data_IF_510870252551
#
_entry.id   IF_510870252551
#
_cell.length_a   1.000
_cell.length_b   1.000
_cell.length_c   1.000
_cell.angle_alpha   90.00
_cell.angle_beta   90.00
_cell.angle_gamma   90.00
#
_symmetry.space_group_name_H-M   'P 1'
#
loop_
_entity.id
_entity.type
_entity.pdbx_description
1 polymer ?
#
# COMPACT_ATOMS: atom_id res chain seq x y z
N UNK A 1 44.64 -18.85 6.59
CA UNK A 1 43.28 -17.98 7.36
C UNK A 1 42.61 -17.28 6.31
N UNK A 2 41.59 -18.16 5.72
CA UNK A 2 40.66 -17.31 4.75
C UNK A 2 39.47 -17.30 5.52
N UNK A 3 38.52 -16.10 5.50
CA UNK A 3 37.92 -15.68 6.35
C UNK A 3 36.25 -16.67 5.11
N UNK A 4 35.61 -16.80 5.95
CA UNK A 4 34.43 -17.14 5.82
C UNK A 4 33.53 -16.27 5.49
N UNK A 5 33.22 -16.14 4.38
CA UNK A 5 32.02 -14.79 3.85
C UNK A 5 31.10 -15.67 4.10
N UNK A 6 29.77 -15.61 5.15
CA UNK A 6 28.54 -16.43 5.06
C UNK A 6 28.20 -16.19 3.82
N UNK A 7 27.90 -16.75 3.19
CA UNK A 7 26.98 -16.41 2.16
C UNK A 7 25.34 -15.82 2.32
N UNK A 8 24.54 -14.97 2.39
CA UNK A 8 23.60 -14.98 2.35
C UNK A 8 22.36 -16.07 2.14
N UNK A 9 21.72 -16.68 2.87
CA UNK A 9 20.83 -17.29 2.46
C UNK A 9 19.87 -17.41 1.73
N UNK A 10 18.96 -17.88 0.64
CA UNK A 10 18.11 -17.27 0.11
C UNK A 10 16.83 -16.71 0.09
N UNK A 11 16.64 -16.80 1.97
CA UNK A 11 15.66 -16.21 2.53
C UNK A 11 16.14 -14.78 3.17
N UNK A 12 17.26 -14.58 3.52
CA UNK A 12 17.94 -13.03 3.22
C UNK A 12 17.87 -12.40 2.07
N UNK A 13 17.84 -12.86 1.02
CA UNK A 13 18.25 -12.06 -0.04
C UNK A 13 16.75 -12.14 -0.80
N UNK A 14 15.67 -12.81 -0.50
CA UNK A 14 14.32 -12.35 -0.78
C UNK A 14 13.93 -11.54 0.20
N UNK A 15 14.12 -11.40 1.31
CA UNK A 15 13.73 -10.35 2.83
C UNK A 15 14.70 -8.79 2.28
N UNK A 16 15.77 -8.81 1.76
CA UNK A 16 16.92 -7.59 1.19
C UNK A 16 16.32 -7.24 0.21
N UNK A 17 15.87 -8.25 -1.24
CA UNK A 17 15.22 -7.06 -2.48
C UNK A 17 13.88 -6.83 -2.15
N UNK A 18 12.81 -7.93 -0.68
CA UNK A 18 11.68 -6.79 -0.70
C UNK A 18 11.47 -5.73 0.25
N UNK A 19 13.01 -4.90 0.83
CA UNK A 19 13.04 -4.10 1.29
C UNK A 19 13.25 -2.73 0.27
N UNK A 20 14.34 -3.31 -0.88
CA UNK A 20 14.24 -2.10 -2.06
C UNK A 20 13.40 -2.26 -2.83
N UNK A 21 12.58 -3.20 -3.36
CA UNK A 21 11.39 -3.25 -3.88
C UNK A 21 11.14 -1.88 -4.19
N UNK A 22 10.18 -1.01 -4.88
CA UNK A 22 9.00 -0.32 -4.27
C UNK A 22 7.25 -0.84 -3.72
N UNK A 23 7.05 -0.04 -2.87
CA UNK A 23 5.89 -0.50 -2.50
C UNK A 23 4.60 -1.13 -2.98
N UNK A 24 4.83 -0.42 -4.39
CA UNK A 24 3.64 -1.03 -5.42
C UNK A 24 4.08 -2.42 -6.07
N UNK A 25 5.66 -2.37 -6.41
CA UNK A 25 5.60 -4.12 -6.60
C UNK A 25 5.20 -4.94 -5.51
N UNK A 26 5.50 -4.56 -4.05
CA UNK A 26 5.03 -5.87 -3.39
C UNK A 26 3.40 -5.57 -3.30
N UNK A 27 3.32 -5.10 -2.75
CA UNK A 27 1.40 -4.68 -3.33
C UNK A 27 1.08 -5.33 -4.41
N UNK A 28 1.37 -5.32 -5.32
CA UNK A 28 1.15 -5.69 -6.69
C UNK A 28 1.19 -7.71 -6.77
N UNK A 29 2.42 -8.32 -6.19
CA UNK A 29 2.89 -9.51 -5.95
C UNK A 29 1.95 -10.09 -4.91
N UNK A 30 1.07 -9.29 -4.02
CA UNK A 30 0.61 -9.84 -2.53
C UNK A 30 -0.86 -9.97 -3.30
N UNK A 31 -1.33 -8.98 -3.84
CA UNK A 31 -2.71 -9.10 -4.46
C UNK A 31 -2.96 -9.52 -6.12
N UNK A 32 -1.70 -9.49 -6.58
CA UNK A 32 -2.06 -10.13 -8.20
C UNK A 32 -2.82 -9.23 -9.25
N UNK A 33 -3.55 -8.52 -8.57
CA UNK A 33 -4.43 -7.61 -9.50
C UNK A 33 -3.76 -6.13 -9.27
N UNK A 34 -3.63 -5.34 -10.97
CA UNK A 34 -3.49 -3.94 -11.27
C UNK A 34 -4.91 -2.79 -10.24
N UNK A 35 -5.64 -3.50 -9.93
CA UNK A 35 -6.45 -2.43 -9.57
C UNK A 35 -7.52 -3.23 -8.33
N UNK A 36 -7.77 -3.23 -7.37
CA UNK A 36 -8.19 -3.52 -5.88
C UNK A 36 -9.51 -2.94 -6.13
N UNK A 37 -10.74 -3.54 -5.36
CA UNK A 37 -11.56 -3.22 -5.02
C UNK A 37 -11.87 -2.26 -3.87
N UNK A 38 -12.60 -1.10 -3.44
CA UNK A 38 -12.38 -0.53 -2.54
C UNK A 38 -12.92 -1.01 -1.28
N UNK A 39 -13.75 -1.63 -1.27
CA UNK A 39 -14.15 -2.42 -0.18
C UNK A 39 -12.86 -3.06 0.37
N UNK A 40 -12.25 -3.76 -0.26
CA UNK A 40 -11.12 -4.97 0.63
C UNK A 40 -9.95 -3.84 0.94
N UNK A 41 -10.01 -2.66 0.24
CA UNK A 41 -8.67 -1.81 0.67
C UNK A 41 -9.29 -0.73 1.92
N UNK A 42 -10.41 -0.69 2.20
CA UNK A 42 -11.26 -0.01 3.43
C UNK A 42 -11.28 -0.54 4.49
N UNK A 43 -11.37 -2.01 4.51
CA UNK A 43 -11.64 -3.01 5.40
C UNK A 43 -10.07 -3.98 6.33
N UNK A 44 -9.29 -3.76 5.20
CA UNK A 44 -7.40 -4.16 4.91
C UNK A 44 -6.97 -2.92 6.12
N UNK A 45 -6.78 -1.54 5.37
CA UNK A 45 -5.54 -0.58 5.88
C UNK A 45 -6.43 0.52 6.31
N UNK A 46 -7.88 0.31 5.85
CA UNK A 46 -8.50 1.86 6.85
C UNK A 46 -9.64 1.42 7.54
N UNK A 47 -9.81 0.38 8.13
CA UNK A 47 -10.63 -0.59 9.13
C UNK A 47 -11.96 0.05 9.19
N UNK A 48 -12.67 0.52 7.99
CA UNK A 48 -13.77 1.23 7.49
C UNK A 48 -14.91 0.31 6.78
N UNK A 49 -16.11 0.08 7.47
CA UNK A 49 -17.26 -0.01 6.91
C UNK A 49 -16.93 0.10 5.14
N UNK A 50 -17.46 -1.01 4.07
CA UNK A 50 -17.57 -0.55 2.87
C UNK A 50 -18.95 0.75 2.86
N UNK A 51 -20.10 0.37 2.91
CA UNK A 51 -20.59 2.08 3.04
C UNK A 51 -20.37 3.21 3.24
N UNK A 52 -19.53 3.31 4.20
CA UNK A 52 -18.44 4.60 4.91
C UNK A 52 -17.37 4.82 3.94
N UNK A 53 -16.77 3.57 3.29
CA UNK A 53 -15.59 3.65 2.05
C UNK A 53 -16.49 4.15 1.14
N UNK A 54 -17.59 3.84 0.58
CA UNK A 54 -18.03 3.93 -0.33
C UNK A 54 -18.65 5.95 -0.24
N UNK A 55 -19.27 6.43 0.66
CA UNK A 55 -19.54 7.70 0.75
C UNK A 55 -17.95 8.77 0.46
N UNK A 56 -17.39 7.76 1.20
CA UNK A 56 -15.78 8.83 1.40
C UNK A 56 -15.26 9.13 0.31
N UNK A 57 -15.53 7.76 -0.58
CA UNK A 57 -15.06 7.59 -2.40
C UNK A 57 -15.81 8.63 -3.02
N UNK A 58 -17.53 8.92 -2.88
CA UNK A 58 -18.21 9.80 -3.70
C UNK A 58 -18.35 10.98 -2.71
N UNK A 59 -17.57 11.52 -1.84
CA UNK A 59 -17.05 12.56 -1.33
C UNK A 59 -15.73 13.25 -1.90
N UNK A 60 -14.72 12.31 -2.54
CA UNK A 60 -13.53 12.29 -3.13
C UNK A 60 -12.49 12.97 -1.43
N UNK A 61 -13.10 12.45 -0.62
CA UNK A 61 -12.43 12.49 0.74
C UNK A 61 -11.37 11.67 1.13
N UNK A 62 -10.83 10.56 -0.23
CA UNK A 62 -10.08 9.79 0.45
C UNK A 62 -8.55 10.48 -0.17
N UNK A 63 -7.42 9.96 0.42
CA UNK A 63 -6.37 10.59 -0.12
C UNK A 63 -5.65 9.57 -1.77
N UNK A 64 -6.18 8.93 -2.12
CA UNK A 64 -6.30 8.44 -3.44
C UNK A 64 -7.21 8.61 -4.46
N UNK A 65 -7.34 8.77 -5.43
CA UNK A 65 -8.20 8.73 -6.99
C UNK A 65 -8.59 7.59 -6.75
N UNK A 66 -9.98 6.93 -6.98
CA UNK A 66 -11.05 6.18 -7.04
C UNK A 66 -11.75 5.99 -8.68
N UNK A 67 -11.03 4.73 -8.86
CA UNK A 67 -11.77 4.80 -10.28
C UNK A 67 -12.75 4.37 -9.94
N UNK A 68 -14.28 4.65 -10.96
CA UNK A 68 -15.55 4.42 -10.84
C UNK A 68 -15.96 4.16 -12.06
N UNK A 69 -16.74 2.79 -12.59
CA UNK A 69 -16.55 2.38 -13.98
C UNK A 69 -17.83 2.79 -14.79
N UNK A 70 -18.86 3.68 -14.16
CA UNK A 70 -19.67 3.99 -14.84
C UNK A 70 -20.58 5.64 -14.55
N UNK A 71 -19.89 6.24 -13.36
CA UNK A 71 -19.95 7.46 -12.63
C UNK A 71 -21.48 7.26 -11.77
N UNK A 72 -21.62 6.37 -11.39
CA UNK A 72 -22.97 5.85 -10.41
C UNK A 72 -22.29 6.02 -9.31
N UNK A 73 -23.43 6.22 -8.58
CA UNK A 73 -22.98 6.14 -6.90
C UNK A 73 -22.91 4.68 -6.29
N UNK A 74 -23.53 4.02 -7.33
CA UNK A 74 -23.94 2.05 -6.96
C UNK A 74 -23.03 1.28 -8.27
N UNK A 75 -21.94 1.97 -8.26
CA UNK A 75 -21.20 1.28 -9.66
C UNK A 75 -19.80 0.99 -8.19
N UNK A 76 -19.24 -0.51 -8.75
CA UNK A 76 -18.09 -1.17 -8.39
C UNK A 76 -17.02 0.31 -8.38
N UNK A 77 -16.19 0.22 -6.99
CA UNK A 77 -15.35 1.26 -7.20
C UNK A 77 -13.70 0.55 -6.58
N UNK A 78 -12.57 1.12 -7.66
CA UNK A 78 -11.19 0.13 -7.74
C UNK A 78 -10.07 1.36 -7.34
N UNK A 79 -9.36 1.31 -6.87
CA UNK A 79 -7.65 1.76 -6.66
C UNK A 79 -6.81 0.57 -7.37
N UNK A 80 -6.17 2.10 -7.83
CA UNK A 80 -5.15 1.83 -8.21
C UNK A 80 -3.94 1.49 -7.42
N UNK A 81 -3.46 -0.22 -7.73
CA UNK A 81 -2.29 0.44 -6.57
C UNK A 81 -0.95 0.38 -6.38
N UNK A 82 -0.50 1.66 -7.76
CA UNK A 82 -0.03 3.01 -7.94
C UNK A 82 0.05 3.66 -6.50
N UNK A 83 -1.34 3.81 -6.52
CA UNK A 83 -1.94 5.32 -5.90
C UNK A 83 -2.18 4.91 -4.47
N UNK A 84 -2.29 3.38 -4.25
CA UNK A 84 -2.34 3.36 -3.03
C UNK A 84 -0.77 3.00 -2.03
N UNK A 85 -0.18 2.39 -2.88
CA UNK A 85 1.50 2.89 -2.64
C UNK A 85 1.99 3.20 -2.03
N UNK A 86 2.02 4.96 -3.30
CA UNK A 86 2.39 6.06 -2.72
C UNK A 86 1.79 6.72 -1.61
N UNK A 87 0.58 6.38 -1.23
CA UNK A 87 -0.06 6.98 -0.21
C UNK A 87 0.91 6.38 1.41
N UNK A 88 1.06 5.34 0.96
CA UNK A 88 1.62 4.06 1.84
C UNK A 88 3.24 4.70 2.40
N UNK A 89 3.72 5.00 1.51
CA UNK A 89 4.83 5.31 1.31
C UNK A 89 5.20 6.94 2.16
N UNK A 90 4.06 7.72 1.55
CA UNK A 90 4.19 8.63 2.31
C UNK A 90 3.61 8.96 4.18
N UNK A 91 3.10 7.89 4.21
CA UNK A 91 3.07 7.66 6.35
C UNK A 91 3.78 7.00 6.61
N UNK A 92 4.38 5.89 5.71
CA UNK A 92 5.66 5.54 6.37
C UNK A 92 6.86 6.34 6.33
N UNK A 93 6.95 7.19 5.28
CA UNK A 93 8.08 8.43 5.61
C UNK A 93 7.59 9.52 7.00
N UNK A 94 6.58 10.03 6.49
CA UNK A 94 5.91 10.68 8.16
C UNK A 94 6.45 10.36 9.54
N UNK A 95 5.90 8.84 9.35
CA UNK A 95 5.72 8.23 10.89
C UNK A 95 7.35 7.97 11.08
N UNK A 96 8.36 7.72 10.13
CA UNK A 96 10.04 7.52 10.19
C UNK A 96 10.32 9.14 10.87
N UNK A 97 9.98 10.22 10.12
CA UNK A 97 10.37 11.33 10.21
C UNK A 97 10.18 11.53 12.23
N UNK A 98 8.61 11.59 12.02
CA UNK A 98 8.25 12.10 13.44
C UNK A 98 8.73 11.15 14.17
N UNK A 99 9.11 9.51 14.56
CA UNK A 99 10.18 8.67 14.97
C UNK A 99 10.98 9.60 15.55
N UNK A 100 12.37 9.72 14.54
CA UNK A 100 13.72 10.48 14.64
C UNK A 100 13.51 11.60 14.84
N UNK A 101 11.92 12.87 14.95
CA UNK A 101 12.63 14.27 16.37
C UNK A 101 11.87 13.29 17.57
N UNK A 102 11.54 12.84 17.57
CA UNK A 102 11.09 12.30 19.13
C UNK A 102 12.34 11.63 20.34
N UNK A 103 13.44 10.92 19.09
CA UNK A 103 14.68 10.36 19.55
C UNK A 103 15.83 11.24 19.48
N UNK A 104 15.69 12.82 19.39
CA UNK A 104 16.74 13.68 19.18
C UNK A 104 16.64 15.04 20.02
#
# INVERSE_FOLDING_TARGET
>A
MQTVATRPTAKQIRTEKMSKMPTETRLMLIHGNTHIPLETVAKEYLNLSPEVARRKANAQSLPWPVISADGNKKSPKFVSVSALAEWLDQIESKAKDEWAKVRN
#
